data_IF_593419965432
#
_entry.id   IF_593419965432
#
_cell.length_a   1.000
_cell.length_b   1.000
_cell.length_c   1.000
_cell.angle_alpha   90.00
_cell.angle_beta   90.00
_cell.angle_gamma   90.00
#
_symmetry.space_group_name_H-M   'P 1'
#
loop_
_entity.id
_entity.type
_entity.pdbx_description
1 polymer ?
#
# COMPACT_ATOMS: atom_id res chain seq x y z
N UNK A 1 19.15 -35.57 5.30
CA UNK A 1 19.59 -33.96 5.83
C UNK A 1 18.77 -33.20 5.94
N UNK A 2 18.84 -32.81 7.58
CA UNK A 2 17.11 -31.49 7.83
C UNK A 2 17.70 -30.78 7.07
N UNK A 3 16.68 -29.66 6.34
CA UNK A 3 17.27 -28.38 5.63
C UNK A 3 17.36 -27.76 7.02
N UNK A 4 18.61 -27.31 6.98
CA UNK A 4 18.79 -26.30 7.85
C UNK A 4 17.77 -25.20 7.83
N UNK A 5 16.73 -24.59 8.70
CA UNK A 5 15.89 -23.86 8.85
C UNK A 5 16.97 -22.65 8.69
N UNK A 6 17.17 -21.79 7.58
CA UNK A 6 17.82 -20.44 7.25
C UNK A 6 16.62 -19.48 8.76
N UNK A 7 17.58 -19.77 9.84
CA UNK A 7 16.93 -18.23 10.99
C UNK A 7 17.22 -17.48 10.32
N UNK A 8 16.04 -16.62 9.58
CA UNK A 8 15.55 -15.53 9.35
C UNK A 8 15.45 -14.22 10.65
N UNK A 9 16.74 -14.16 10.61
CA UNK A 9 17.14 -13.26 12.02
C UNK A 9 17.19 -11.68 11.09
N UNK A 10 15.51 -11.40 11.49
CA UNK A 10 15.14 -9.87 10.96
C UNK A 10 15.98 -9.04 11.96
N UNK A 11 16.88 -8.38 11.54
CA UNK A 11 17.26 -6.86 12.18
C UNK A 11 16.80 -5.88 12.31
N UNK A 12 16.71 -4.51 13.05
CA UNK A 12 16.26 -3.47 13.60
C UNK A 12 16.55 -2.35 11.78
N UNK A 13 17.59 -2.60 11.58
CA UNK A 13 18.28 -2.39 10.18
C UNK A 13 17.45 -2.91 9.10
N UNK A 14 17.20 -4.19 9.08
CA UNK A 14 16.30 -4.78 7.73
C UNK A 14 14.90 -4.03 7.63
N UNK A 15 14.16 -4.10 8.89
CA UNK A 15 13.00 -3.38 9.17
C UNK A 15 12.92 -2.02 8.53
N UNK A 16 14.20 -0.98 9.07
CA UNK A 16 13.99 0.46 8.37
C UNK A 16 14.20 0.51 6.99
N UNK A 17 15.24 -0.48 6.14
CA UNK A 17 15.43 -0.32 4.86
C UNK A 17 14.23 -0.94 4.37
N UNK A 18 13.15 -1.92 4.95
CA UNK A 18 11.91 -2.45 3.91
C UNK A 18 11.11 -0.90 4.56
N UNK A 19 10.82 -0.04 5.55
CA UNK A 19 10.05 1.04 5.76
C UNK A 19 10.37 2.42 4.93
N UNK A 20 12.17 2.13 4.52
CA UNK A 20 12.12 3.18 3.55
C UNK A 20 11.78 2.52 1.73
N UNK A 21 11.99 1.39 1.26
CA UNK A 21 11.68 0.65 0.10
C UNK A 21 10.40 0.62 0.26
N UNK A 22 8.94 1.15 1.31
CA UNK A 22 7.71 1.24 1.03
C UNK A 22 7.41 2.60 1.11
N UNK A 23 8.09 3.50 1.63
CA UNK A 23 8.28 5.06 1.39
C UNK A 23 8.68 5.39 0.16
N UNK A 24 9.23 4.60 -0.21
CA UNK A 24 9.95 5.01 -1.63
C UNK A 24 9.24 4.74 -3.07
N UNK A 25 7.89 4.14 -2.39
CA UNK A 25 6.59 3.75 -3.30
C UNK A 25 5.71 4.84 -3.57
N UNK A 26 5.66 5.42 -2.47
CA UNK A 26 4.58 6.69 -2.79
C UNK A 26 4.79 7.77 -3.42
N UNK A 27 5.46 8.14 -4.10
CA UNK A 27 5.09 8.73 -5.47
C UNK A 27 5.05 8.66 -6.42
N UNK A 28 5.09 6.78 -6.67
CA UNK A 28 4.36 6.02 -7.72
C UNK A 28 2.94 5.90 -7.50
N UNK A 29 2.71 6.06 -6.42
CA UNK A 29 0.90 5.56 -6.08
C UNK A 29 0.69 7.09 -6.04
N UNK A 30 1.21 8.15 -5.95
CA UNK A 30 0.42 9.48 -5.67
C UNK A 30 0.78 9.97 -7.32
N UNK A 31 1.74 9.54 -8.07
CA UNK A 31 1.50 9.59 -9.81
C UNK A 31 0.37 8.77 -10.62
N UNK A 32 0.36 8.05 -9.97
CA UNK A 32 -0.81 7.48 -10.28
C UNK A 32 -2.22 7.67 -10.15
N UNK A 33 -2.38 8.51 -9.23
CA UNK A 33 -3.54 8.92 -8.49
C UNK A 33 -3.91 10.21 -9.06
N UNK A 34 -2.72 11.15 -9.07
CA UNK A 34 -2.89 12.17 -9.96
C UNK A 34 -3.34 12.21 -11.66
N UNK A 35 -2.84 10.98 -12.36
CA UNK A 35 -2.66 10.77 -13.62
C UNK A 35 -4.27 10.16 -13.85
N UNK A 36 -4.77 9.43 -12.87
CA UNK A 36 -6.17 9.08 -12.63
C UNK A 36 -6.97 10.33 -12.61
N UNK A 37 -6.63 11.19 -11.83
CA UNK A 37 -8.01 12.57 -11.52
C UNK A 37 -7.44 13.40 -12.82
N UNK A 38 -6.20 13.83 -14.03
CA UNK A 38 -6.51 14.22 -14.64
C UNK A 38 -6.60 13.90 -16.13
N UNK A 39 -7.17 12.19 -16.24
CA UNK A 39 -7.70 12.23 -17.43
C UNK A 39 -9.00 12.87 -17.21
N UNK A 40 -9.34 14.27 -17.59
CA UNK A 40 -10.54 14.89 -17.83
C UNK A 40 -10.67 14.47 -18.80
N UNK A 41 -11.66 13.18 -19.30
CA UNK A 41 -12.26 12.98 -20.54
C UNK A 41 -13.01 14.28 -21.24
N UNK A 42 -12.28 15.04 -21.93
CA UNK A 42 -13.28 16.32 -21.99
C UNK A 42 -14.49 16.06 -22.95
N UNK A 43 -15.72 16.39 -22.52
CA UNK A 43 -16.79 15.79 -24.17
C UNK A 43 -16.64 16.44 -25.13
N UNK A 44 -15.73 16.12 -26.18
CA UNK A 44 -16.29 16.37 -27.96
C UNK A 44 -16.71 15.23 -28.38
N UNK A 45 -17.11 16.00 -29.83
CA UNK A 45 -17.63 15.14 -30.97
C UNK A 45 -17.37 13.72 -30.54
N UNK A 46 -16.39 13.17 -30.56
CA UNK A 46 -15.96 12.04 -30.63
C UNK A 46 -16.73 10.92 -29.61
N UNK A 47 -17.89 9.62 -30.12
CA UNK A 47 -18.27 8.86 -29.87
C UNK A 47 -17.71 7.74 -28.51
N UNK A 48 -16.27 8.09 -29.20
CA UNK A 48 -15.45 6.51 -28.23
C UNK A 48 -15.26 7.39 -27.36
N UNK A 49 -14.89 8.31 -26.92
CA UNK A 49 -14.60 9.27 -25.52
C UNK A 49 -15.73 9.18 -24.32
N UNK A 50 -16.53 9.57 -25.33
CA UNK A 50 -17.66 9.29 -24.42
C UNK A 50 -17.99 7.89 -24.06
N UNK A 51 -17.66 7.25 -24.50
CA UNK A 51 -17.81 5.23 -24.29
C UNK A 51 -17.09 5.52 -23.31
N UNK A 52 -15.70 5.81 -23.30
CA UNK A 52 -14.95 5.49 -22.56
C UNK A 52 -15.38 6.18 -21.00
N UNK A 53 -15.74 7.19 -21.37
CA UNK A 53 -15.93 8.28 -19.91
C UNK A 53 -17.41 7.46 -19.68
N UNK A 54 -18.34 6.54 -20.70
CA UNK A 54 -19.53 5.90 -19.66
C UNK A 54 -18.91 3.87 -18.85
N UNK A 55 -17.87 3.70 -19.54
CA UNK A 55 -17.18 2.65 -19.37
C UNK A 55 -16.77 2.86 -18.13
N UNK A 56 -15.73 3.54 -17.77
CA UNK A 56 -14.68 3.73 -16.79
C UNK A 56 -15.84 4.78 -15.35
N UNK A 57 -16.98 5.84 -16.14
CA UNK A 57 -17.55 6.32 -14.77
C UNK A 57 -16.52 7.30 -14.44
N UNK A 58 -16.35 8.75 -15.45
CA UNK A 58 -15.18 9.72 -15.00
C UNK A 58 -16.33 10.65 -14.17
N UNK A 59 -16.02 11.13 -13.01
CA UNK A 59 -17.78 11.75 -12.33
C UNK A 59 -17.42 11.22 -11.07
N UNK A 60 -18.31 12.41 -10.14
CA UNK A 60 -18.72 11.69 -8.99
C UNK A 60 -19.28 10.62 -8.18
N UNK A 61 -18.61 9.35 -8.46
CA UNK A 61 -19.06 8.37 -7.75
C UNK A 61 -18.41 6.90 -8.58
N UNK A 62 -17.75 7.63 -10.27
CA UNK A 62 -17.85 6.64 -11.11
C UNK A 62 -16.09 5.87 -11.24
N UNK A 63 -15.98 4.57 -11.51
CA UNK A 63 -14.75 4.27 -11.06
C UNK A 63 -13.64 4.51 -11.10
N UNK A 64 -13.38 5.29 -11.42
CA UNK A 64 -11.69 6.30 -12.06
C UNK A 64 -12.01 7.06 -10.15
N UNK A 65 -13.09 7.81 -9.93
CA UNK A 65 -13.20 8.26 -8.50
C UNK A 65 -12.87 7.05 -7.05
N UNK A 66 -13.25 6.05 -7.91
CA UNK A 66 -13.60 4.78 -6.68
C UNK A 66 -11.51 4.64 -6.87
N UNK A 67 -10.80 4.51 -7.98
CA UNK A 67 -9.65 4.07 -7.87
C UNK A 67 -8.42 4.95 -7.24
N UNK A 68 -8.99 6.18 -7.31
CA UNK A 68 -8.30 7.17 -6.98
C UNK A 68 -8.12 7.25 -5.31
N UNK A 69 -9.91 7.20 -4.85
CA UNK A 69 -9.57 6.50 -3.31
C UNK A 69 -9.38 5.44 -2.70
N UNK A 70 -9.40 3.92 -3.95
CA UNK A 70 -8.03 3.00 -3.45
C UNK A 70 -6.49 3.07 -3.27
N UNK A 71 -6.02 4.33 -4.65
CA UNK A 71 -5.19 4.57 -4.50
C UNK A 71 -4.64 5.52 -3.14
N UNK A 72 -5.21 6.76 -2.57
CA UNK A 72 -5.16 7.12 -1.90
C UNK A 72 -5.45 6.50 -0.20
N UNK A 73 -6.29 4.89 -0.56
CA UNK A 73 -6.33 4.13 1.00
C UNK A 73 -5.05 3.55 0.94
N UNK A 74 -4.78 2.82 -0.32
CA UNK A 74 -3.33 2.02 -0.18
C UNK A 74 -2.01 3.17 0.15
N UNK A 75 -2.24 3.72 -0.12
CA UNK A 75 -0.81 5.81 0.11
C UNK A 75 -1.12 5.10 1.72
N UNK A 76 -1.89 5.54 2.72
CA UNK A 76 -2.05 5.86 3.78
C UNK A 76 -1.69 4.26 4.53
N UNK A 77 -1.97 3.42 3.69
CA UNK A 77 -1.83 1.85 4.32
C UNK A 77 -0.25 1.86 4.49
N UNK A 78 0.25 1.94 3.26
CA UNK A 78 2.03 1.92 3.27
C UNK A 78 2.28 2.92 3.77
N UNK A 79 2.48 4.30 4.26
CA UNK A 79 2.64 4.70 5.24
C UNK A 79 2.60 4.72 6.42
N UNK A 80 1.52 4.31 7.11
CA UNK A 80 1.16 3.50 8.32
C UNK A 80 2.30 2.25 8.63
N UNK A 81 2.37 1.26 7.50
CA UNK A 81 3.25 0.25 7.62
C UNK A 81 4.83 0.66 7.76
N UNK A 82 5.34 1.58 7.08
CA UNK A 82 6.54 2.07 7.40
C UNK A 82 6.77 2.42 8.43
N UNK A 83 5.29 3.62 9.24
CA UNK A 83 6.06 3.95 10.72
C UNK A 83 5.92 2.73 11.49
N UNK A 84 5.13 1.95 11.45
CA UNK A 84 4.59 0.85 12.59
C UNK A 84 6.56 0.01 12.74
N UNK A 85 6.91 -0.12 11.10
CA UNK A 85 8.28 -0.79 10.97
C UNK A 85 9.64 -0.21 11.60
N UNK A 86 9.39 1.39 11.41
CA UNK A 86 10.25 2.22 11.77
C UNK A 86 9.95 2.22 13.66
N UNK A 87 8.99 2.18 14.15
CA UNK A 87 8.65 2.02 15.44
C UNK A 87 8.85 1.08 16.22
N UNK A 88 8.76 -0.65 15.59
CA UNK A 88 9.50 -1.42 15.88
C UNK A 88 11.12 -2.05 16.25
N UNK A 89 11.44 -1.37 15.04
CA UNK A 89 12.95 -1.04 14.41
C UNK A 89 13.51 0.46 15.90
N UNK A 90 12.75 1.07 16.62
CA UNK A 90 13.57 1.71 17.44
C UNK A 90 13.21 1.09 19.09
N UNK A 91 12.02 0.33 19.15
CA UNK A 91 11.79 -0.66 20.53
C UNK A 91 12.67 -1.70 20.42
N UNK A 92 13.24 -2.18 19.66
CA UNK A 92 14.19 -3.28 19.74
C UNK A 92 15.16 -2.82 19.19
N UNK A 93 16.45 -2.75 20.28
CA UNK A 93 17.98 -2.64 20.17
C UNK A 93 18.53 -3.52 19.66
N UNK A 94 18.20 -4.75 20.11
CA UNK A 94 18.50 -6.40 20.18
C UNK A 94 17.65 -6.90 18.40
N UNK A 95 18.34 -7.70 18.06
CA UNK A 95 17.87 -8.53 17.07
C UNK A 95 16.72 -9.90 17.75
N UNK A 96 17.53 -10.19 19.12
CA UNK A 96 16.59 -11.18 19.67
C UNK A 96 15.55 -10.76 20.44
N UNK A 97 15.04 -9.96 20.68
CA UNK A 97 14.03 -9.35 21.66
C UNK A 97 13.29 -9.30 20.11
N UNK A 98 13.26 -8.71 18.93
CA UNK A 98 12.85 -8.06 17.69
C UNK A 98 12.17 -9.80 17.32
N UNK A 99 13.26 -10.78 16.94
CA UNK A 99 12.56 -11.77 16.74
C UNK A 99 11.63 -12.65 17.53
N UNK A 100 11.27 -12.26 18.47
CA UNK A 100 10.82 -13.54 19.44
C UNK A 100 9.19 -12.52 19.36
N UNK A 101 8.91 -11.56 19.32
CA UNK A 101 8.09 -10.76 19.51
C UNK A 101 7.71 -10.28 17.75
N UNK A 102 8.64 -10.56 16.75
CA UNK A 102 7.91 -9.75 15.22
C UNK A 102 6.80 -10.40 14.50
N UNK A 103 6.80 -11.62 14.57
CA UNK A 103 5.66 -12.75 14.20
C UNK A 103 4.39 -12.32 14.52
N UNK A 104 4.10 -11.96 15.96
CA UNK A 104 2.96 -11.71 16.89
C UNK A 104 2.71 -9.97 16.16
N UNK A 105 3.79 -9.16 16.30
CA UNK A 105 3.20 -8.06 16.13
C UNK A 105 3.42 -7.78 14.35
N UNK A 106 3.93 -8.48 13.52
CA UNK A 106 3.21 -8.25 12.15
C UNK A 106 2.01 -8.66 11.97
N UNK A 107 1.30 -9.44 12.62
CA UNK A 107 0.15 -9.94 12.34
C UNK A 107 -0.74 -8.74 13.04
N UNK A 108 -0.35 -8.61 14.02
CA UNK A 108 -1.45 -7.19 14.49
C UNK A 108 -1.42 -6.13 13.80
N UNK A 109 0.22 -6.13 12.84
CA UNK A 109 0.38 -4.67 11.62
C UNK A 109 -0.48 -4.87 10.71
N UNK A 110 -0.49 -5.90 10.51
CA UNK A 110 -1.37 -6.59 8.72
C UNK A 110 -2.71 -6.50 9.55
N UNK A 111 -3.04 -6.83 10.76
CA UNK A 111 -4.60 -6.67 10.77
C UNK A 111 -5.06 -5.12 11.03
N UNK A 112 -4.07 -4.14 11.49
CA UNK A 112 -4.51 -2.46 11.70
C UNK A 112 -4.43 -1.99 9.99
N UNK A 113 -3.79 -2.40 9.18
CA UNK A 113 -3.58 -2.24 7.77
C UNK A 113 -4.87 -2.66 6.60
N UNK A 114 -4.99 -3.95 7.02
CA UNK A 114 -6.04 -4.63 5.80
C UNK A 114 -7.64 -3.82 6.42
N UNK A 115 -7.86 -2.95 7.24
CA UNK A 115 -9.29 -2.09 6.94
C UNK A 115 -8.96 -0.99 6.25
N UNK A 116 -7.73 -0.48 5.90
CA UNK A 116 -7.30 0.64 5.11
C UNK A 116 -7.00 0.36 3.54
N UNK A 117 -6.73 -1.58 3.22
CA UNK A 117 -6.94 -1.73 2.22
C UNK A 117 -8.66 -1.76 1.47
N UNK A 118 -8.56 -1.18 0.06
CA UNK A 118 -10.22 -2.18 -0.01
C UNK A 118 -9.97 -3.27 -0.40
N UNK A 119 -11.60 -3.50 0.01
CA UNK A 119 -11.75 -4.94 -0.20
C UNK A 119 -11.40 -5.86 -1.07
N UNK A 120 -11.11 -6.47 -1.73
CA UNK A 120 -10.86 -7.57 -2.97
C UNK A 120 -11.61 -7.38 -3.74
N UNK A 121 -11.76 -7.19 -5.33
CA UNK A 121 -12.71 -7.75 -5.84
C UNK A 121 -13.90 -8.65 -5.17
N UNK A 122 -14.84 -8.59 -4.76
CA UNK A 122 -15.60 -10.41 -4.59
C UNK A 122 -15.46 -10.67 -5.94
N UNK A 123 -15.10 -11.62 -6.42
CA UNK A 123 -15.03 -12.52 -7.23
C UNK A 123 -16.56 -12.96 -7.48
#
# INVERSE_FOLDING_TARGET
MAAKDKEIKVTPQALRNFAKMLRDQIPSIEDAQNRINQVDVTAGNFKDANLLRDLIGWGQGGRADQYSAHLASLKLAVERFATELDDMAKKYDTTEALNTDLAAKVGELIGKIEPLLPAGPAG
#
